data_IF_974993616134
#
_entry.id   IF_974993616134
#
_cell.length_a   1.000
_cell.length_b   1.000
_cell.length_c   1.000
_cell.angle_alpha   90.00
_cell.angle_beta   90.00
_cell.angle_gamma   90.00
#
_symmetry.space_group_name_H-M   'P 1'
#
loop_
_entity.id
_entity.type
_entity.pdbx_description
1 polymer ?
#
# COMPACT_ATOMS: atom_id res chain seq x y z
N UNK A 1 17.74 -22.91 5.48
CA UNK A 1 18.38 -22.45 6.49
C UNK A 1 17.83 -22.28 7.65
N UNK A 2 18.27 -22.13 8.71
CA UNK A 2 17.71 -21.96 9.86
C UNK A 2 16.39 -20.80 10.07
N UNK A 3 15.43 -20.58 10.32
CA UNK A 3 13.99 -19.60 10.26
C UNK A 3 13.62 -19.49 11.58
N UNK A 4 14.54 -19.12 12.24
CA UNK A 4 14.04 -18.76 13.72
C UNK A 4 12.88 -18.37 13.90
N UNK A 5 12.74 -17.41 13.41
CA UNK A 5 10.90 -16.45 13.30
C UNK A 5 9.75 -17.27 12.75
N UNK A 6 10.22 -18.22 11.70
CA UNK A 6 9.13 -19.27 11.30
C UNK A 6 7.58 -18.05 10.66
N UNK A 7 8.78 -17.31 9.68
CA UNK A 7 7.73 -16.49 8.75
C UNK A 7 7.02 -17.32 8.08
N UNK A 8 6.23 -17.15 7.44
CA UNK A 8 5.54 -17.23 6.55
C UNK A 8 3.92 -16.31 6.24
N UNK A 9 4.46 -15.45 5.08
CA UNK A 9 3.86 -14.13 4.88
C UNK A 9 2.66 -14.34 4.03
N UNK A 10 2.11 -15.40 3.25
CA UNK A 10 0.83 -15.51 2.88
C UNK A 10 0.23 -16.68 3.38
N UNK A 11 0.81 -17.29 4.16
CA UNK A 11 0.06 -18.32 5.16
C UNK A 11 -0.13 -19.51 4.45
N UNK A 12 0.61 -19.85 3.64
CA UNK A 12 0.37 -21.05 2.56
C UNK A 12 1.25 -22.26 3.48
N UNK A 13 2.20 -23.62 3.03
CA UNK A 13 2.39 -24.29 3.91
C UNK A 13 3.76 -24.58 3.72
N UNK A 14 4.50 -23.68 2.88
CA UNK A 14 5.60 -23.54 3.14
C UNK A 14 6.00 -22.00 4.06
N UNK A 15 6.82 -21.92 3.94
CA UNK A 15 7.77 -20.44 4.52
C UNK A 15 8.39 -19.97 3.90
N UNK A 16 8.70 -18.15 4.39
CA UNK A 16 9.50 -17.71 3.60
C UNK A 16 10.88 -17.89 3.62
N UNK A 17 12.02 -18.75 3.96
CA UNK A 17 12.97 -19.27 4.18
C UNK A 17 13.32 -20.42 2.55
N UNK A 18 12.09 -21.00 2.76
CA UNK A 18 11.85 -22.02 1.62
C UNK A 18 10.65 -22.05 0.47
N UNK A 19 10.17 -20.70 0.83
CA UNK A 19 8.92 -20.58 -0.70
C UNK A 19 10.15 -19.73 -1.32
N UNK A 20 9.76 -19.51 -2.63
CA UNK A 20 10.54 -19.08 -3.81
C UNK A 20 9.17 -17.50 -4.48
N UNK A 21 8.12 -17.67 -3.90
CA UNK A 21 7.02 -16.90 -4.03
C UNK A 21 6.26 -16.51 -2.58
N UNK A 22 7.04 -15.52 -1.87
CA UNK A 22 6.78 -15.41 -0.52
C UNK A 22 4.89 -15.08 0.01
N UNK A 23 4.65 -14.27 -1.49
CA UNK A 23 3.21 -13.53 -1.22
C UNK A 23 2.40 -14.18 -2.00
N UNK A 24 2.54 -15.07 -2.76
CA UNK A 24 2.29 -16.26 -3.63
C UNK A 24 1.14 -15.21 -5.09
N UNK A 25 2.17 -14.25 -5.55
CA UNK A 25 1.58 -13.24 -6.48
C UNK A 25 1.70 -13.76 -8.14
N UNK A 26 2.89 -15.10 -8.10
CA UNK A 26 2.81 -15.45 -9.13
C UNK A 26 4.63 -14.91 -9.71
N UNK A 27 5.17 -14.14 -9.42
CA UNK A 27 6.30 -13.59 -9.25
C UNK A 27 7.27 -14.00 -7.89
N UNK A 28 8.03 -14.75 -8.44
CA UNK A 28 9.42 -15.20 -7.81
C UNK A 28 10.38 -14.16 -7.00
N UNK A 29 10.56 -14.19 -5.92
CA UNK A 29 11.11 -13.62 -5.23
C UNK A 29 12.33 -12.46 -5.27
N UNK A 30 12.96 -13.58 -6.14
CA UNK A 30 14.47 -13.01 -6.73
C UNK A 30 13.91 -12.24 -8.11
N UNK A 31 12.83 -12.07 -8.18
CA UNK A 31 12.20 -11.05 -9.46
C UNK A 31 11.64 -10.09 -9.08
N UNK A 32 10.94 -10.24 -7.95
CA UNK A 32 9.75 -8.95 -7.17
C UNK A 32 10.34 -7.72 -6.54
N UNK A 33 9.82 -6.90 -6.77
CA UNK A 33 10.19 -5.79 -6.30
C UNK A 33 9.37 -5.46 -4.99
N UNK A 34 8.25 -6.11 -5.20
CA UNK A 34 7.52 -6.25 -3.87
C UNK A 34 7.47 -7.93 -3.21
N UNK A 35 8.18 -8.56 -2.31
CA UNK A 35 8.46 -10.11 -2.29
C UNK A 35 7.68 -10.05 -1.35
N UNK A 36 7.06 -9.19 -0.53
CA UNK A 36 6.08 -9.39 0.36
C UNK A 36 4.99 -8.60 0.13
N UNK A 37 3.95 -8.44 -0.54
CA UNK A 37 2.80 -7.75 -1.70
C UNK A 37 1.76 -8.14 -0.86
N UNK A 38 0.91 -6.88 -0.42
CA UNK A 38 -0.29 -7.20 0.33
C UNK A 38 -1.27 -7.52 -0.69
N UNK A 39 -2.00 -8.69 -0.71
CA UNK A 39 -2.54 -9.65 -1.65
C UNK A 39 -4.10 -9.30 -0.94
N UNK A 40 -4.14 -8.67 0.04
CA UNK A 40 -5.64 -8.46 0.28
C UNK A 40 -6.94 -7.87 -0.23
N UNK A 41 -8.04 -8.90 -0.38
CA UNK A 41 -9.16 -8.29 -1.76
C UNK A 41 -9.59 -6.53 -1.72
N UNK A 42 -9.43 -6.05 -0.75
CA UNK A 42 -10.10 -4.54 -0.74
C UNK A 42 -8.96 -3.57 -0.41
N UNK A 43 -8.87 -2.57 -1.25
CA UNK A 43 -8.09 -1.74 -1.32
C UNK A 43 -8.76 -0.58 0.86
N UNK A 44 -7.51 -0.22 1.28
CA UNK A 44 -7.94 0.20 2.70
C UNK A 44 -6.67 1.00 3.06
N UNK A 45 -7.02 2.58 3.39
CA UNK A 45 -5.69 2.98 3.85
C UNK A 45 -6.26 4.18 5.02
N UNK A 46 -5.61 3.99 6.33
CA UNK A 46 -5.82 4.81 7.58
C UNK A 46 -7.75 4.59 7.81
N UNK A 47 -8.00 5.22 7.80
CA UNK A 47 -9.80 5.00 8.23
C UNK A 47 -10.55 5.14 7.09
N UNK A 48 -10.08 4.69 6.00
CA UNK A 48 -10.69 4.19 4.28
C UNK A 48 -10.79 3.47 4.31
N UNK A 49 -12.31 2.56 4.59
CA UNK A 49 -13.16 1.60 4.23
C UNK A 49 -13.94 1.65 3.00
N UNK A 50 -13.76 2.03 1.67
CA UNK A 50 -14.06 2.20 0.33
C UNK A 50 -15.00 1.18 -0.54
N UNK A 51 -14.97 -0.19 0.00
CA UNK A 51 -15.39 -1.22 -0.75
C UNK A 51 -14.70 -1.16 -2.25
N UNK A 52 -13.47 -1.02 -2.49
CA UNK A 52 -12.39 -0.56 -3.52
C UNK A 52 -11.55 -2.16 -3.55
N UNK A 53 -11.49 -3.19 -4.72
CA UNK A 53 -11.31 -4.21 -5.15
C UNK A 53 -10.20 -3.33 -5.51
N UNK A 54 -8.94 -4.08 -4.43
CA UNK A 54 -7.46 -3.81 -4.35
C UNK A 54 -6.87 -4.75 -5.82
N UNK A 55 -6.30 -4.09 -6.53
CA UNK A 55 -6.06 -4.90 -8.19
C UNK A 55 -4.05 -4.47 -7.62
N UNK A 56 -3.68 -5.93 -8.54
CA UNK A 56 -2.25 -5.93 -8.53
C UNK A 56 -1.74 -4.88 -10.15
N UNK A 57 -0.92 -4.19 -9.95
CA UNK A 57 -0.02 -3.20 -10.78
C UNK A 57 1.08 -3.95 -11.37
N UNK A 58 1.74 -3.29 -12.39
CA UNK A 58 1.96 -4.00 -13.49
C UNK A 58 3.79 -4.14 -13.14
N UNK A 59 3.80 -3.69 -11.59
CA UNK A 59 5.49 -3.76 -11.28
C UNK A 59 5.70 -4.72 -10.19
N UNK A 60 4.46 -5.38 -9.80
CA UNK A 60 4.85 -6.62 -9.01
C UNK A 60 4.46 -5.98 -7.54
N UNK A 61 3.20 -5.18 -7.69
CA UNK A 61 2.59 -4.57 -6.68
C UNK A 61 0.92 -4.06 -6.19
N UNK A 62 0.29 -4.46 -5.31
CA UNK A 62 -1.23 -4.19 -4.92
C UNK A 62 -1.00 -2.67 -4.86
N UNK A 63 -2.66 -1.74 -5.40
CA UNK A 63 -2.78 -0.82 -5.07
C UNK A 63 -2.63 -0.52 -2.90
N UNK A 64 -2.70 -1.31 -2.54
CA UNK A 64 -2.63 -1.16 -1.25
C UNK A 64 -1.14 -1.11 -0.60
N UNK A 65 0.11 -1.61 -1.59
CA UNK A 65 0.75 -1.63 -1.05
C UNK A 65 1.92 -0.36 -1.72
N UNK A 66 1.36 0.44 -2.76
CA UNK A 66 1.68 1.86 -3.44
C UNK A 66 1.33 2.66 -2.62
N UNK A 67 -0.14 3.00 -1.62
CA UNK A 67 -0.61 3.91 -0.89
C UNK A 67 0.30 3.53 0.58
N UNK A 68 0.40 2.35 1.03
CA UNK A 68 1.17 2.11 2.11
C UNK A 68 2.63 2.53 2.28
N UNK A 69 3.18 2.58 0.72
CA UNK A 69 4.78 2.94 1.06
C UNK A 69 4.71 4.48 1.07
N UNK A 70 3.45 5.21 0.13
CA UNK A 70 3.62 6.21 -0.13
C UNK A 70 2.88 7.33 1.98
N UNK A 71 2.68 6.73 2.32
CA UNK A 71 1.85 6.99 3.90
C UNK A 71 3.11 6.36 4.71
N UNK A 72 3.99 5.73 4.24
CA UNK A 72 5.36 5.35 4.78
C UNK A 72 6.13 6.79 5.00
N UNK A 73 6.49 6.91 3.52
CA UNK A 73 7.54 8.07 3.30
C UNK A 73 6.92 9.11 3.85
N UNK A 74 5.48 9.46 3.79
CA UNK A 74 4.91 10.61 4.25
C UNK A 74 5.35 10.96 6.25
N UNK A 75 5.20 9.83 6.84
CA UNK A 75 5.30 9.65 8.42
C UNK A 75 6.76 9.75 8.61
N UNK A 76 7.51 9.02 7.84
CA UNK A 76 9.08 9.22 7.89
C UNK A 76 9.15 10.86 8.24
N UNK A 77 8.86 11.54 7.40
CA UNK A 77 9.10 13.17 7.37
C UNK A 77 8.14 13.92 8.61
N UNK A 78 7.56 13.51 9.01
CA UNK A 78 6.92 13.90 10.54
C UNK A 78 7.68 14.10 11.26
N UNK A 79 7.77 15.34 11.81
CA UNK A 79 8.34 15.92 13.09
C UNK A 79 7.43 16.31 14.30
N UNK A 80 6.13 16.24 14.23
CA UNK A 80 5.06 16.67 15.04
C UNK A 80 4.22 17.90 15.00
N UNK A 81 5.58 19.03 13.86
CA UNK A 81 4.87 20.59 13.48
C UNK A 81 4.14 20.48 12.10
N UNK A 82 5.21 19.67 11.67
CA UNK A 82 4.72 20.03 10.14
C UNK A 82 3.89 19.47 9.30
N UNK A 83 2.95 18.78 10.25
CA UNK A 83 1.71 18.12 9.91
C UNK A 83 0.83 18.68 8.41
N UNK A 84 0.35 20.21 8.48
CA UNK A 84 -0.26 20.87 7.15
C UNK A 84 0.58 20.90 5.95
N UNK A 85 1.81 20.57 6.04
CA UNK A 85 2.77 20.45 4.81
C UNK A 85 2.57 19.24 4.24
N UNK A 86 2.56 18.34 5.05
CA UNK A 86 2.70 16.58 4.96
C UNK A 86 1.71 16.21 4.50
N UNK A 87 0.59 16.58 5.41
CA UNK A 87 -0.80 16.54 4.63
C UNK A 87 -1.14 16.69 3.28
N UNK A 88 -0.72 17.99 3.24
CA UNK A 88 -0.70 18.79 1.42
C UNK A 88 0.16 17.83 0.51
N UNK A 89 1.26 17.35 1.04
CA UNK A 89 2.40 16.71 0.55
C UNK A 89 1.55 15.42 -0.22
N UNK A 90 1.26 14.42 1.07
CA UNK A 90 0.33 13.37 0.54
C UNK A 90 -0.73 13.60 -0.16
N UNK A 91 -2.16 14.76 0.00
CA UNK A 91 -3.00 14.91 -1.02
C UNK A 91 -2.59 14.91 -2.02
N UNK A 92 -1.27 15.39 -2.84
CA UNK A 92 -0.71 16.07 -4.14
C UNK A 92 -0.11 14.29 -4.99
N UNK A 93 0.69 13.94 -3.99
CA UNK A 93 0.84 12.65 -4.30
C UNK A 93 0.22 11.76 -4.37
N UNK A 94 -0.96 11.38 -3.41
CA UNK A 94 -2.22 10.65 -3.82
C UNK A 94 -2.83 10.63 -4.98
N UNK A 95 -3.11 11.91 -5.51
CA UNK A 95 -3.36 12.54 -6.72
C UNK A 95 -2.82 11.97 -7.81
N UNK A 96 -1.42 11.84 -7.91
CA UNK A 96 -0.39 11.58 -8.69
C UNK A 96 -0.81 9.97 -8.79
N UNK A 97 -0.37 9.21 -7.42
CA UNK A 97 -1.11 8.17 -7.65
C UNK A 97 -2.25 7.32 -8.48
N UNK A 98 -3.18 8.22 -7.82
CA UNK A 98 -4.88 7.31 -8.29
C UNK A 98 -4.77 7.67 -9.76
N UNK A 99 -4.43 9.09 -10.40
CA UNK A 99 -4.01 9.17 -12.01
C UNK A 99 -3.62 8.25 -12.58
N UNK A 100 -2.51 7.44 -12.23
CA UNK A 100 -1.75 6.10 -12.47
C UNK A 100 -2.54 5.13 -12.72
N UNK A 101 -3.25 4.58 -11.71
CA UNK A 101 -4.23 3.74 -11.48
C UNK A 101 -5.55 3.94 -12.31
N UNK A 102 -5.97 4.78 -12.33
CA UNK A 102 -6.70 5.13 -13.20
C UNK A 102 -6.26 5.09 -14.62
N UNK A 103 -5.58 5.40 -15.36
CA UNK A 103 -4.84 5.49 -16.24
C UNK A 103 -4.95 4.15 -16.80
N UNK A 104 -4.36 3.43 -15.56
CA UNK A 104 -3.88 1.64 -15.87
C UNK A 104 -5.21 0.85 -15.97
N UNK A 105 -6.43 1.73 -15.56
CA UNK A 105 -7.69 0.96 -15.33
C UNK A 105 -8.03 0.05 -14.21
N UNK A 106 -6.90 0.14 -12.77
CA UNK A 106 -7.49 -0.20 -11.69
C UNK A 106 -8.01 0.54 -10.63
N UNK A 107 -8.58 1.57 -11.15
CA UNK A 107 -9.98 1.98 -10.31
C UNK A 107 -10.88 2.78 -11.76
N UNK A 108 -12.16 3.07 -11.28
CA UNK A 108 -13.15 4.13 -11.78
C UNK A 108 -13.04 5.64 -11.48
N UNK A 109 -13.55 6.31 -12.40
CA UNK A 109 -13.50 7.80 -12.07
C UNK A 109 -14.21 8.12 -11.03
N UNK A 110 -15.45 7.35 -10.47
CA UNK A 110 -15.52 7.47 -9.09
C UNK A 110 -14.87 6.63 -7.94
N UNK A 111 -14.61 5.75 -7.89
CA UNK A 111 -13.42 5.19 -6.73
C UNK A 111 -12.51 6.30 -6.74
N UNK A 112 -11.64 7.02 -8.07
CA UNK A 112 -10.72 8.06 -7.48
C UNK A 112 -11.33 8.94 -6.57
N UNK A 113 -12.67 9.73 -6.64
CA UNK A 113 -12.94 10.68 -6.54
C UNK A 113 -13.44 10.27 -4.92
N UNK A 114 -13.67 9.03 -4.50
CA UNK A 114 -13.76 8.44 -3.13
C UNK A 114 -12.56 8.20 -2.50
N UNK A 115 -11.67 7.59 -2.85
CA UNK A 115 -10.05 7.91 -2.79
C UNK A 115 -9.96 9.44 -2.63
N UNK A 116 -9.80 10.46 -3.80
CA UNK A 116 -9.79 12.07 -2.90
C UNK A 116 -10.18 12.57 -1.65
N UNK A 117 -11.60 11.84 -1.79
CA UNK A 117 -12.45 12.63 -0.94
C UNK A 117 -12.10 11.96 0.77
N UNK A 118 -11.62 10.74 0.61
CA UNK A 118 -11.16 9.79 1.96
C UNK A 118 -9.62 10.40 2.76
N UNK A 119 -8.58 10.86 1.51
CA UNK A 119 -7.34 11.29 2.02
C UNK A 119 -7.93 12.38 2.50
N UNK A 120 -8.34 13.43 2.00
CA UNK A 120 -8.73 14.85 2.53
C UNK A 120 -9.33 14.65 3.88
N UNK A 121 -10.07 14.09 4.44
CA UNK A 121 -10.60 13.51 5.91
C UNK A 121 -9.74 12.83 7.02
N UNK A 122 -8.40 12.11 6.19
CA UNK A 122 -7.70 11.29 6.96
C UNK A 122 -6.80 12.00 7.53
N UNK A 123 -6.34 11.36 8.55
CA UNK A 123 -5.18 12.17 9.71
C UNK A 123 -3.70 12.01 9.35
N UNK A 124 -3.46 11.63 8.04
CA UNK A 124 -2.08 11.59 7.59
C UNK A 124 -1.16 12.49 7.64
N UNK A 125 -0.28 12.73 7.62
CA UNK A 125 0.82 11.52 8.46
C UNK A 125 0.44 11.03 10.01
N UNK A 126 0.27 10.24 10.46
CA UNK A 126 -0.59 9.73 12.02
C UNK A 126 0.56 10.29 12.50
N UNK A 127 -0.16 11.12 13.96
CA UNK A 127 0.38 11.18 14.84
C UNK A 127 0.58 10.04 15.41
N UNK A 128 2.60 9.43 15.95
CA UNK A 128 3.07 8.64 16.22
C UNK A 128 2.69 8.86 17.76
N UNK A 129 1.50 8.03 18.49
CA UNK A 129 1.32 7.80 19.77
C UNK A 129 1.69 7.05 20.51
N UNK A 130 3.12 7.29 20.84
CA UNK A 130 3.87 6.67 21.81
C UNK A 130 3.83 6.54 23.19
#
# INVERSE_FOLDING_TARGET
TPNADQANYDGDDEGDACDDDDDNDGVRDSRDNYPYSNTREYFNFGDCDLDIENQFSRNGSTMVDQINSLIEEINEQYDGENWDELHSDFMRELAKLTYMWRKDRLITRSERSAISSCGRNSEIPYLDIN
#
